data_IF_552455319436
#
_entry.id   IF_552455319436
#
_cell.length_a   1.000
_cell.length_b   1.000
_cell.length_c   1.000
_cell.angle_alpha   90.00
_cell.angle_beta   90.00
_cell.angle_gamma   90.00
#
_symmetry.space_group_name_H-M   'P 1'
#
loop_
_entity.id
_entity.type
_entity.pdbx_description
1 polymer ?
#
# COMPACT_ATOMS: atom_id res chain seq x y z
N UNK A 1 7.37 -4.67 -28.68
CA UNK A 1 6.46 -6.04 -28.33
C UNK A 1 5.21 -5.53 -26.97
N UNK A 2 5.49 -4.66 -26.28
CA UNK A 2 4.18 -4.17 -24.84
C UNK A 2 4.00 -3.16 -25.08
N UNK A 3 4.62 -2.57 -26.40
CA UNK A 3 4.07 -1.07 -25.82
C UNK A 3 2.60 -0.72 -26.01
N UNK A 4 1.91 -1.98 -26.14
CA UNK A 4 0.31 -1.47 -26.42
C UNK A 4 -0.40 -2.81 -25.07
N UNK A 5 0.49 -3.27 -24.15
CA UNK A 5 -0.01 -4.14 -23.28
C UNK A 5 -0.69 -3.38 -21.87
N UNK A 6 -1.50 -3.97 -21.58
CA UNK A 6 -2.12 -3.04 -20.36
C UNK A 6 -1.90 -3.65 -19.20
N UNK A 7 -0.42 -3.51 -19.15
CA UNK A 7 0.08 -4.29 -17.86
C UNK A 7 -0.17 -3.96 -16.49
N UNK A 8 -0.60 -5.04 -15.69
CA UNK A 8 -0.68 -5.01 -14.19
C UNK A 8 0.24 -5.38 -13.37
N UNK A 9 0.19 -4.85 -12.33
CA UNK A 9 0.99 -5.84 -11.26
C UNK A 9 -0.08 -6.44 -10.00
N UNK A 10 1.02 -7.21 -9.26
CA UNK A 10 0.28 -8.61 -8.24
C UNK A 10 1.19 -8.36 -7.40
N UNK A 11 0.56 -8.26 -6.18
CA UNK A 11 1.54 -9.27 -4.94
C UNK A 11 0.44 -9.77 -3.75
N UNK A 12 1.75 -10.65 -3.21
CA UNK A 12 0.52 -11.46 -2.43
C UNK A 12 0.16 -11.32 -1.10
N UNK A 13 -0.54 -12.09 -0.70
CA UNK A 13 -1.17 -12.13 0.93
C UNK A 13 -1.19 -13.39 1.46
N UNK A 14 -0.58 -13.42 2.56
CA UNK A 14 -0.86 -14.94 3.31
C UNK A 14 -2.41 -15.39 3.48
N UNK A 15 -2.71 -14.62 3.48
CA UNK A 15 -4.90 -14.93 3.94
C UNK A 15 -5.61 -14.00 3.15
N UNK A 16 -5.95 -14.37 2.13
CA UNK A 16 -7.06 -13.47 1.31
C UNK A 16 -8.11 -12.70 2.17
N UNK A 17 -9.01 -13.73 3.11
CA UNK A 17 -9.87 -12.63 3.52
C UNK A 17 -9.60 -11.87 4.80
N UNK A 18 -8.51 -11.82 5.11
CA UNK A 18 -7.71 -11.11 5.99
C UNK A 18 -7.42 -9.55 5.12
N UNK A 19 -6.69 -10.20 4.17
CA UNK A 19 -5.93 -9.23 3.31
C UNK A 19 -7.78 -8.21 2.71
N UNK A 20 -8.52 -9.28 2.37
CA UNK A 20 -9.95 -8.07 2.14
C UNK A 20 -10.42 -7.32 3.21
N UNK A 21 -10.22 -7.62 4.40
CA UNK A 21 -11.09 -6.93 5.19
C UNK A 21 -10.09 -5.60 5.32
N UNK A 22 -8.65 -5.96 5.47
CA UNK A 22 -8.30 -4.72 5.54
C UNK A 22 -8.22 -3.49 4.45
N UNK A 23 -7.64 -3.87 2.94
CA UNK A 23 -8.09 -3.13 2.34
C UNK A 23 -9.11 -2.38 1.80
N UNK A 24 -10.63 -3.07 2.01
CA UNK A 24 -11.90 -2.28 2.17
C UNK A 24 -12.12 -1.80 3.18
N UNK A 25 -12.10 -2.04 4.23
CA UNK A 25 -12.35 -2.14 5.67
C UNK A 25 -11.06 -0.55 6.23
N UNK A 26 -10.32 -0.71 6.21
CA UNK A 26 -8.92 0.16 6.77
C UNK A 26 -8.64 1.30 5.87
N UNK A 27 -8.75 0.95 4.69
CA UNK A 27 -7.75 1.74 3.72
C UNK A 27 -9.15 2.27 2.43
N UNK A 28 -10.39 1.83 2.73
CA UNK A 28 -11.25 2.54 1.93
C UNK A 28 -10.96 1.59 0.36
N UNK A 29 -10.80 1.09 0.09
CA UNK A 29 -10.23 0.44 -1.60
C UNK A 29 -11.23 0.23 -2.34
N UNK A 30 -11.78 -0.24 -3.12
CA UNK A 30 -12.33 -0.56 -3.60
C UNK A 30 -12.28 -2.26 -4.10
N UNK A 31 -12.47 -3.40 -3.78
CA UNK A 31 -12.14 -4.54 -3.91
C UNK A 31 -13.30 -5.92 -4.64
N UNK A 32 -12.95 -5.98 -5.31
CA UNK A 32 -13.97 -7.38 -6.03
C UNK A 32 -13.15 -8.32 -6.46
N UNK A 33 -14.02 -9.89 -6.86
CA UNK A 33 -13.27 -10.74 -7.44
C UNK A 33 -13.07 -10.65 -8.84
N UNK A 34 -11.95 -11.47 -8.86
CA UNK A 34 -11.46 -11.32 -10.57
C UNK A 34 -12.19 -12.40 -11.37
N UNK A 35 -13.03 -11.99 -12.26
CA UNK A 35 -14.45 -13.11 -12.98
C UNK A 35 -13.20 -13.88 -13.69
N UNK A 36 -14.04 -15.36 -13.64
CA UNK A 36 -13.75 -16.41 -14.21
C UNK A 36 -12.10 -17.02 -13.45
N UNK A 37 -11.50 -15.83 -12.08
CA UNK A 37 -10.59 -17.07 -11.20
C UNK A 37 -11.22 -16.53 -9.87
N UNK A 38 -11.27 -17.99 -9.18
CA UNK A 38 -11.84 -18.33 -7.75
C UNK A 38 -10.14 -18.20 -7.11
N UNK A 39 -10.52 -17.21 -5.97
CA UNK A 39 -9.31 -17.30 -4.72
C UNK A 39 -8.31 -16.28 -5.13
N UNK A 40 -9.19 -15.03 -6.16
CA UNK A 40 -7.99 -13.98 -6.36
C UNK A 40 -8.79 -12.93 -6.05
N UNK A 41 -8.35 -11.22 -5.81
CA UNK A 41 -8.91 -10.16 -5.83
C UNK A 41 -8.36 -9.29 -6.43
N UNK A 42 -9.07 -8.63 -6.63
CA UNK A 42 -8.56 -6.92 -6.99
C UNK A 42 -8.89 -5.90 -6.65
N UNK A 43 -7.88 -5.61 -6.45
CA UNK A 43 -7.93 -3.67 -5.93
C UNK A 43 -8.14 -2.56 -7.05
N UNK A 44 -9.24 -2.13 -7.00
CA UNK A 44 -9.76 -1.10 -8.22
C UNK A 44 -8.86 0.20 -7.78
N UNK A 45 -8.18 0.53 -8.52
CA UNK A 45 -7.64 1.96 -8.18
C UNK A 45 -8.06 3.35 -8.71
N UNK A 46 -7.81 4.41 -8.46
CA UNK A 46 -8.46 5.25 -9.26
C UNK A 46 -7.86 5.75 -10.31
N UNK A 47 -7.93 6.00 -11.91
CA UNK A 47 -7.21 6.25 -12.93
C UNK A 47 -7.19 4.59 -13.76
N UNK A 48 -8.46 4.18 -13.02
CA UNK A 48 -8.51 2.51 -13.71
C UNK A 48 -7.93 1.72 -13.76
N UNK A 49 -6.49 1.46 -12.89
CA UNK A 49 -5.79 1.09 -12.40
C UNK A 49 -6.41 -0.28 -11.79
N UNK A 50 -5.90 -1.51 -12.07
CA UNK A 50 -5.81 -2.60 -10.90
C UNK A 50 -5.05 -3.03 -10.49
N UNK A 51 -4.93 -4.15 -9.36
CA UNK A 51 -3.63 -4.57 -9.01
C UNK A 51 -4.20 -5.93 -8.19
N UNK A 52 -3.56 -6.96 -8.87
CA UNK A 52 -4.44 -8.36 -8.73
C UNK A 52 -3.58 -8.82 -7.29
N UNK A 53 -3.93 -9.14 -6.37
CA UNK A 53 -3.85 -10.00 -4.75
C UNK A 53 -3.99 -11.25 -4.73
N UNK A 54 -3.17 -12.43 -4.79
CA UNK A 54 -3.35 -13.62 -4.58
C UNK A 54 -3.05 -14.43 -3.04
N UNK A 55 -3.62 -15.39 -2.81
CA UNK A 55 -3.25 -15.94 -1.48
C UNK A 55 -1.94 -16.59 -1.65
N UNK A 56 -1.00 -16.75 -0.81
CA UNK A 56 0.27 -17.51 -0.70
C UNK A 56 0.65 -17.88 0.26
N UNK A 57 0.29 -19.59 0.47
CA UNK A 57 0.64 -20.01 1.95
C UNK A 57 1.98 -19.85 2.43
N UNK A 58 2.95 -19.72 1.70
CA UNK A 58 4.70 -19.69 2.19
C UNK A 58 4.69 -18.72 1.35
N UNK A 59 3.88 -16.91 2.17
CA UNK A 59 4.13 -16.09 1.50
C UNK A 59 5.34 -15.55 2.54
N UNK A 60 6.14 -14.81 1.68
CA UNK A 60 7.22 -14.51 2.40
C UNK A 60 7.29 -12.27 1.75
N UNK A 61 6.65 -11.39 2.76
CA UNK A 61 6.46 -9.97 2.53
C UNK A 61 8.20 -9.39 1.77
N UNK A 62 7.69 -8.60 0.32
CA UNK A 62 8.47 -8.02 -0.17
C UNK A 62 9.81 -6.65 1.06
N UNK A 63 10.82 -6.70 0.93
CA UNK A 63 11.52 -5.86 1.92
C UNK A 63 11.23 -4.15 1.72
N UNK A 64 10.80 -4.24 0.66
CA UNK A 64 10.14 -3.05 -0.57
C UNK A 64 9.00 -2.52 -0.46
N UNK A 65 8.47 -1.02 -0.62
CA UNK A 65 6.83 -0.71 -1.23
C UNK A 65 6.56 -1.43 -2.10
N UNK A 66 5.42 -2.37 -2.29
CA UNK A 66 4.45 -2.63 -2.78
C UNK A 66 3.59 -2.11 -3.73
N UNK A 67 2.91 -0.67 -3.03
CA UNK A 67 1.90 0.10 -2.93
C UNK A 67 2.12 1.02 -2.34
N UNK A 68 1.92 2.46 -3.28
CA UNK A 68 2.06 3.57 -2.79
C UNK A 68 0.60 4.54 -2.87
N UNK A 69 0.06 5.50 -1.93
CA UNK A 69 -1.34 5.75 -2.42
C UNK A 69 -0.69 7.22 -2.01
N UNK A 70 -0.64 7.93 -3.19
CA UNK A 70 -0.94 9.99 -3.15
C UNK A 70 -1.69 10.63 -2.61
N UNK A 71 -1.49 11.03 -1.59
CA UNK A 71 -2.45 12.43 -0.42
C UNK A 71 -2.22 13.36 -0.79
N UNK A 72 -3.24 14.28 -0.41
CA UNK A 72 -2.80 15.52 -0.04
C UNK A 72 -1.82 16.31 0.79
N UNK A 73 -2.27 15.52 2.05
CA UNK A 73 -1.65 16.00 3.20
C UNK A 73 -1.51 14.73 3.89
N UNK A 74 0.01 13.86 4.20
CA UNK A 74 0.60 12.64 4.33
C UNK A 74 -0.17 12.82 6.05
N UNK A 75 0.47 14.05 7.15
CA UNK A 75 0.01 14.04 8.26
C UNK A 75 -1.56 13.49 8.83
N UNK A 76 -2.58 14.23 8.09
CA UNK A 76 -3.57 14.09 8.06
C UNK A 76 -4.28 12.47 7.65
N UNK A 77 -3.58 11.99 6.60
CA UNK A 77 -3.57 10.58 6.32
C UNK A 77 -2.91 9.69 6.72
N UNK A 78 -2.02 10.01 8.22
CA UNK A 78 -1.35 9.09 8.96
C UNK A 78 -2.41 8.92 10.26
N UNK A 79 -2.57 10.40 10.69
CA UNK A 79 -3.91 10.26 12.17
C UNK A 79 -4.83 9.62 11.57
N UNK A 80 -5.52 9.78 10.25
CA UNK A 80 -6.47 9.42 10.16
C UNK A 80 -6.45 7.22 10.06
N UNK A 81 -5.86 6.90 9.29
CA UNK A 81 -5.34 5.64 9.32
C UNK A 81 -4.78 5.46 10.97
N UNK A 82 -4.24 5.99 11.69
CA UNK A 82 -3.88 5.67 13.11
C UNK A 82 -4.92 5.48 14.01
N UNK A 83 -5.89 6.53 13.41
CA UNK A 83 -7.40 6.14 14.25
C UNK A 83 -8.11 4.47 13.77
N UNK A 84 -8.08 4.08 12.84
CA UNK A 84 -8.33 2.81 12.46
C UNK A 84 -7.72 1.86 12.59
N UNK A 85 -6.11 2.08 13.59
CA UNK A 85 -5.56 0.90 14.02
C UNK A 85 -4.73 0.72 13.08
N UNK A 86 -3.89 1.29 11.90
CA UNK A 86 -3.10 1.50 11.26
C UNK A 86 -1.57 1.21 12.45
N UNK A 87 -0.59 0.59 12.58
CA UNK A 87 0.44 1.08 13.11
C UNK A 87 1.85 1.56 11.85
N UNK A 88 2.57 2.75 11.88
CA UNK A 88 2.87 3.66 11.22
C UNK A 88 4.88 3.09 11.42
N UNK A 89 5.23 2.00 10.62
CA UNK A 89 7.03 2.40 10.78
C UNK A 89 7.95 3.19 10.93
N UNK A 90 8.42 3.39 11.88
CA UNK A 90 9.57 3.98 12.30
C UNK A 90 10.84 3.94 12.36
N UNK A 91 11.79 4.64 11.45
CA UNK A 91 12.85 4.17 11.52
C UNK A 91 13.64 5.71 11.65
N UNK A 92 14.74 5.18 12.96
CA UNK A 92 15.45 6.15 13.31
C UNK A 92 17.15 5.81 12.13
N UNK A 93 17.66 4.74 12.17
CA UNK A 93 18.68 4.65 11.69
C UNK A 93 18.69 4.64 9.95
N UNK A 94 20.04 4.54 8.87
CA UNK A 94 20.05 4.11 7.45
C UNK A 94 19.60 5.81 6.91
N UNK A 95 19.71 5.49 5.46
CA UNK A 95 19.36 6.64 4.53
C UNK A 95 18.12 7.10 4.76
N UNK A 96 17.24 6.45 5.12
CA UNK A 96 15.88 7.10 5.64
C UNK A 96 15.70 7.18 7.09
N UNK A 97 14.91 8.45 7.64
CA UNK A 97 14.79 8.41 8.66
C UNK A 97 13.42 9.39 8.98
N UNK A 98 12.05 8.58 9.70
CA UNK A 98 11.14 9.25 10.40
C UNK A 98 11.14 10.35 11.41
N UNK A 99 9.86 10.69 11.08
CA UNK A 99 9.54 11.65 12.82
C UNK A 99 8.86 10.30 13.62
N UNK A 100 7.95 10.98 14.63
CA UNK A 100 8.03 10.03 16.32
C UNK A 100 6.02 9.87 15.04
N UNK A 101 5.56 9.88 13.86
CA UNK A 101 4.55 9.71 13.62
C UNK A 101 5.08 8.83 12.25
N UNK A 102 6.31 8.61 12.15
CA UNK A 102 6.69 8.04 10.86
C UNK A 102 6.74 8.35 9.42
N UNK A 103 6.68 9.82 9.58
CA UNK A 103 6.85 10.57 8.70
C UNK A 103 8.12 11.26 8.15
N UNK A 104 8.94 10.60 6.76
CA UNK A 104 10.11 11.22 6.80
C UNK A 104 9.63 12.03 5.47
N UNK A 105 10.96 12.79 6.14
CA UNK A 105 10.56 14.64 5.20
C UNK A 105 12.12 14.70 4.85
N UNK A 106 12.72 14.86 3.45
CA UNK A 106 13.81 15.22 2.89
C UNK A 106 14.05 16.36 2.54
N UNK A 107 14.89 17.19 2.00
CA UNK A 107 14.98 18.69 1.07
C UNK A 107 14.35 18.66 -0.37
N UNK A 108 14.45 17.45 -0.95
CA UNK A 108 14.41 17.58 -2.43
C UNK A 108 12.93 16.02 -2.70
N UNK A 109 12.87 15.31 -1.47
CA UNK A 109 11.61 14.74 -1.50
C UNK A 109 10.32 14.76 -0.99
N UNK A 110 9.64 13.91 -1.28
CA UNK A 110 7.92 14.07 -0.53
C UNK A 110 8.04 13.54 0.79
N UNK A 111 6.97 13.89 1.31
CA UNK A 111 6.64 13.72 2.47
C UNK A 111 6.30 12.50 2.45
N UNK A 112 6.45 11.39 3.24
CA UNK A 112 6.01 9.69 2.78
C UNK A 112 5.84 8.94 4.40
N UNK A 113 5.14 8.39 4.57
CA UNK A 113 4.92 7.67 5.36
C UNK A 113 4.65 5.89 5.12
N UNK A 114 5.28 4.70 6.06
CA UNK A 114 5.13 3.40 5.50
C UNK A 114 4.30 2.84 6.87
N UNK A 115 3.58 1.61 6.23
CA UNK A 115 2.66 0.70 7.28
C UNK A 115 2.68 -0.21 5.92
N UNK A 116 2.47 -1.51 7.72
CA UNK A 116 2.17 -2.62 6.65
C UNK A 116 0.38 -3.11 6.53
N UNK A 117 0.62 -3.90 5.77
CA UNK A 117 -1.01 -4.70 5.70
C UNK A 117 -0.71 -5.91 6.17
N UNK A 118 -1.44 -6.84 6.61
CA UNK A 118 -1.81 -7.66 7.65
C UNK A 118 -0.46 -8.99 7.61
N UNK A 119 -0.57 -9.24 5.73
CA UNK A 119 0.74 -9.60 5.59
C UNK A 119 1.99 -9.46 5.97
N UNK A 120 2.40 -8.16 6.04
CA UNK A 120 3.69 -7.80 6.34
C UNK A 120 4.01 -7.17 4.92
N UNK A 121 3.29 -6.76 3.96
CA UNK A 121 3.29 -6.10 2.74
C UNK A 121 3.91 -4.40 3.13
N UNK A 122 4.60 -4.12 2.63
CA UNK A 122 4.83 -2.91 2.82
C UNK A 122 4.39 -1.60 2.01
N UNK A 123 3.43 -0.53 2.44
CA UNK A 123 2.31 0.59 1.98
C UNK A 123 2.88 1.94 1.96
N UNK A 124 2.74 2.54 1.38
CA UNK A 124 3.18 3.90 1.64
C UNK A 124 1.43 4.97 1.25
N UNK A 125 1.71 5.88 2.08
CA UNK A 125 1.21 7.63 1.91
C UNK A 125 1.89 8.20 1.48
N UNK A 126 1.92 9.04 0.27
CA UNK A 126 2.83 9.80 0.40
C UNK A 126 2.40 11.49 -0.42
N UNK A 127 3.03 12.75 -0.13
CA UNK A 127 2.24 13.74 -1.25
C UNK A 127 3.17 13.84 -2.37
N UNK A 128 2.44 14.03 -2.99
CA UNK A 128 3.17 14.13 -4.80
C UNK A 128 3.78 15.04 -4.92
N UNK A 129 5.61 15.05 -5.82
CA UNK A 129 5.88 15.95 -5.51
C UNK A 129 5.54 17.99 -5.85
N UNK A 130 5.75 18.71 -5.56
CA UNK A 130 5.51 19.83 -6.45
C UNK A 130 6.33 20.29 -7.00
N UNK A 131 6.08 19.86 -8.07
CA UNK A 131 7.19 20.66 -9.05
C UNK A 131 6.91 21.64 -10.10
#
# INVERSE_FOLDING_TARGET
MFKNSKAFSSFAVRDLDEARKFYTQTLGVDVSDVPGMKGLMQLKLAGGTTVMVYPKPDHVPATYTVLNFPVDDVERAVDALVERGVRFEIYREGPVKTDAKGIASGDDGPRIAWFKDPSGNILSVLEPRQG
#
